data_IF_458307423199
#
_entry.id   IF_458307423199
#
_cell.length_a   1.000
_cell.length_b   1.000
_cell.length_c   1.000
_cell.angle_alpha   90.00
_cell.angle_beta   90.00
_cell.angle_gamma   90.00
#
_symmetry.space_group_name_H-M   'P 1'
#
loop_
_entity.id
_entity.type
_entity.pdbx_description
1 polymer ?
#
# COMPACT_ATOMS: atom_id res chain seq x y z
N UNK A 1 -5.51 -13.46 5.35
CA UNK A 1 -5.29 -12.29 6.36
C UNK A 1 -5.85 -12.61 7.97
N UNK A 2 -5.64 -11.78 8.75
CA UNK A 2 -6.42 -11.99 10.03
C UNK A 2 -6.46 -10.61 10.23
N UNK A 3 -7.06 -10.08 10.62
CA UNK A 3 -8.02 -9.12 11.35
C UNK A 3 -6.59 -7.82 11.74
N UNK A 4 -5.64 -7.86 12.17
CA UNK A 4 -4.38 -7.17 12.51
C UNK A 4 -3.85 -7.01 10.95
N UNK A 5 -3.95 -8.12 10.18
CA UNK A 5 -3.18 -7.46 8.75
C UNK A 5 -4.00 -6.76 7.82
N UNK A 6 -5.50 -6.79 8.45
CA UNK A 6 -6.43 -5.84 7.70
C UNK A 6 -6.34 -4.28 8.01
N UNK A 7 -6.19 -4.37 9.09
CA UNK A 7 -5.60 -3.20 10.36
C UNK A 7 -4.29 -2.53 9.84
N UNK A 8 -3.46 -2.90 9.34
CA UNK A 8 -1.99 -2.98 9.16
C UNK A 8 -2.31 -2.11 7.73
N UNK A 9 -2.84 -3.07 6.84
CA UNK A 9 -3.46 -2.76 5.27
C UNK A 9 -4.13 -1.32 5.24
N UNK A 10 -5.05 -1.29 6.11
CA UNK A 10 -5.16 0.08 6.33
C UNK A 10 -4.74 1.48 6.42
N UNK A 11 -4.10 1.17 7.48
CA UNK A 11 -2.61 2.07 7.84
C UNK A 11 -1.71 2.61 6.63
N UNK A 12 -0.96 1.56 6.31
CA UNK A 12 0.25 1.79 5.47
C UNK A 12 -0.53 1.63 3.74
N UNK A 13 -1.62 1.61 3.14
CA UNK A 13 -1.76 1.59 2.09
C UNK A 13 -1.91 2.44 1.31
N UNK A 14 -2.76 3.34 2.41
CA UNK A 14 -2.72 4.98 2.60
C UNK A 14 -1.78 5.85 2.33
N UNK A 15 -0.96 5.86 3.71
CA UNK A 15 0.33 6.07 3.78
C UNK A 15 1.09 6.14 2.65
N UNK A 16 1.15 4.64 1.82
CA UNK A 16 2.29 4.27 1.02
C UNK A 16 1.69 5.49 -0.63
N UNK A 17 0.73 6.05 -0.11
CA UNK A 17 -0.17 6.31 -1.70
C UNK A 17 -0.02 8.09 -1.59
N UNK A 18 0.54 8.12 -0.47
CA UNK A 18 0.38 9.93 0.21
C UNK A 18 1.58 10.14 -0.27
N UNK A 19 3.07 9.40 0.39
CA UNK A 19 4.22 9.54 -0.52
C UNK A 19 4.20 9.54 -1.35
N UNK A 20 4.23 8.36 -2.66
CA UNK A 20 3.69 8.69 -3.76
C UNK A 20 3.48 9.94 -4.46
N UNK A 21 1.90 10.18 -4.08
CA UNK A 21 1.81 11.73 -4.20
C UNK A 21 2.83 12.68 -4.29
N UNK A 22 2.95 12.96 -2.86
CA UNK A 22 4.09 13.71 -2.49
C UNK A 22 5.34 13.92 -2.77
N UNK A 23 6.23 12.69 -3.30
CA UNK A 23 7.58 12.23 -3.94
C UNK A 23 7.24 12.71 -5.31
N UNK A 24 5.83 12.35 -6.05
CA UNK A 24 5.60 12.24 -8.01
C UNK A 24 5.62 13.70 -7.91
N UNK A 25 5.05 14.39 -7.06
CA UNK A 25 5.43 16.09 -7.84
C UNK A 25 6.76 16.58 -7.22
N UNK A 26 7.33 16.08 -6.60
CA UNK A 26 9.16 16.71 -6.32
C UNK A 26 9.51 16.04 -7.73
N UNK A 27 9.46 14.25 -7.68
CA UNK A 27 10.12 14.18 -8.84
C UNK A 27 9.43 14.61 -10.01
N UNK A 28 8.57 15.28 -10.61
CA UNK A 28 8.41 15.23 -11.68
C UNK A 28 9.30 16.71 -11.89
N UNK A 29 9.28 17.49 -10.98
CA UNK A 29 10.23 18.69 -11.16
C UNK A 29 11.66 18.75 -11.19
N UNK A 30 12.59 17.40 -10.28
CA UNK A 30 13.77 17.39 -10.02
C UNK A 30 13.60 15.69 -9.58
N UNK A 31 14.12 15.21 -10.82
CA UNK A 31 13.55 13.42 -10.62
C UNK A 31 14.96 13.12 -10.25
N UNK A 32 16.19 13.60 -10.57
CA UNK A 32 17.83 13.00 -9.81
C UNK A 32 17.98 13.67 -8.62
N UNK A 33 17.04 14.67 -8.04
CA UNK A 33 17.13 15.44 -6.48
C UNK A 33 17.38 13.83 -5.46
N UNK A 34 18.33 13.93 -4.83
CA UNK A 34 18.59 13.33 -3.71
C UNK A 34 17.30 13.05 -2.62
N UNK A 35 16.55 12.23 -2.11
CA UNK A 35 15.52 12.64 -1.01
C UNK A 35 16.61 12.08 -0.10
N UNK A 36 16.20 13.40 1.28
CA UNK A 36 16.76 13.40 2.32
C UNK A 36 16.75 12.27 3.72
N UNK A 37 17.37 11.88 4.46
CA UNK A 37 17.56 11.05 5.36
C UNK A 37 16.25 10.80 6.21
N UNK A 38 15.64 12.14 6.07
CA UNK A 38 13.98 12.21 6.82
C UNK A 38 13.59 11.50 6.58
N UNK A 39 13.11 11.90 5.17
CA UNK A 39 12.22 11.37 4.54
C UNK A 39 11.80 9.68 4.23
N UNK A 40 13.22 9.61 4.06
CA UNK A 40 13.99 7.87 3.44
C UNK A 40 13.34 6.93 4.58
N UNK A 41 13.65 7.66 6.12
CA UNK A 41 13.45 7.15 7.24
C UNK A 41 12.03 6.81 7.15
N UNK A 42 11.10 7.56 6.72
CA UNK A 42 9.44 7.37 6.88
C UNK A 42 9.17 6.33 5.61
N UNK A 43 9.60 6.10 4.89
CA UNK A 43 9.14 5.94 3.09
C UNK A 43 9.62 4.09 3.72
N UNK A 44 10.59 4.23 4.38
CA UNK A 44 11.48 2.69 4.62
C UNK A 44 10.62 1.81 6.19
N UNK A 45 9.92 2.78 6.63
CA UNK A 45 9.31 2.22 7.61
C UNK A 45 7.47 1.69 7.57
N UNK A 46 6.78 2.73 6.29
CA UNK A 46 6.11 2.00 5.08
C UNK A 46 6.21 0.59 4.40
N UNK A 47 7.49 0.68 3.88
CA UNK A 47 7.94 -0.38 2.99
C UNK A 47 8.30 -1.59 4.03
N UNK A 48 8.77 -1.62 5.14
CA UNK A 48 9.19 -2.57 5.91
C UNK A 48 7.28 -3.23 6.53
N UNK A 49 6.66 -2.11 6.60
CA UNK A 49 5.33 -2.73 7.01
C UNK A 49 4.67 -3.28 5.73
N UNK A 50 4.59 -3.13 4.79
CA UNK A 50 4.06 -3.37 3.47
C UNK A 50 4.82 -4.69 3.43
N UNK A 51 6.04 -4.71 3.61
CA UNK A 51 6.51 -6.13 3.32
C UNK A 51 6.01 -7.72 4.21
N UNK A 52 5.99 -6.70 5.09
CA UNK A 52 4.94 -8.10 5.99
C UNK A 52 3.48 -8.26 5.91
N UNK A 53 3.13 -8.03 5.46
CA UNK A 53 1.96 -8.10 4.47
C UNK A 53 1.97 -8.58 3.56
N UNK A 54 2.92 -8.66 2.70
CA UNK A 54 2.96 -9.21 1.25
C UNK A 54 4.11 -10.70 1.30
N UNK A 55 4.73 -10.52 2.49
CA UNK A 55 5.45 -11.83 2.17
C UNK A 55 6.53 -12.06 1.12
N UNK A 56 5.67 -13.04 0.26
CA UNK A 56 6.62 -13.73 -0.79
C UNK A 56 6.24 -13.24 -2.21
N UNK A 57 5.20 -12.35 -2.07
CA UNK A 57 4.39 -11.32 -2.67
C UNK A 57 4.80 -10.17 -3.21
N UNK A 58 5.76 -9.93 -2.46
CA UNK A 58 7.13 -8.32 -2.36
C UNK A 58 7.14 -8.07 -4.07
N UNK A 59 7.30 -6.99 -4.39
CA UNK A 59 7.53 -6.80 -5.82
C UNK A 59 8.95 -7.39 -6.57
N UNK A 60 9.65 -7.29 -5.42
CA UNK A 60 11.38 -7.48 -6.03
C UNK A 60 11.67 -8.05 -4.49
N UNK A 61 12.33 -9.51 -4.91
CA UNK A 61 12.60 -10.58 -4.09
C UNK A 61 13.91 -9.78 -3.25
N UNK A 62 14.51 -9.55 -3.49
CA UNK A 62 15.99 -8.91 -3.05
C UNK A 62 16.19 -7.10 -2.84
N UNK A 63 14.62 -6.60 -2.75
CA UNK A 63 14.30 -5.24 -2.32
C UNK A 63 13.51 -5.59 -1.20
N UNK A 64 13.90 -4.98 0.04
CA UNK A 64 13.32 -4.55 1.49
C UNK A 64 13.19 -3.23 1.91
N UNK A 65 14.43 -2.06 1.63
CA UNK A 65 14.08 -1.18 1.76
C UNK A 65 15.25 -0.24 1.15
N UNK A 66 14.94 1.12 1.35
CA UNK A 66 16.65 1.87 0.70
C UNK A 66 17.35 1.52 1.56
N UNK A 67 18.94 1.28 1.71
CA UNK A 67 19.90 1.35 2.59
C UNK A 67 20.22 2.89 3.14
N UNK A 68 20.57 2.55 4.04
CA UNK A 68 21.78 3.91 4.66
C UNK A 68 22.56 4.92 4.14
N UNK A 69 23.28 3.63 3.33
CA UNK A 69 24.53 4.66 2.13
C UNK A 69 23.91 4.51 0.99
N UNK A 70 22.30 4.10 0.84
CA UNK A 70 22.33 4.47 -1.13
C UNK A 70 21.25 5.89 -0.99
N UNK A 71 21.65 6.33 -2.17
CA UNK A 71 21.62 8.03 -2.31
C UNK A 71 20.67 7.85 -3.40
N UNK A 72 19.33 7.61 -2.55
CA UNK A 72 17.86 7.20 -3.45
C UNK A 72 17.51 9.05 -4.29
N UNK A 73 17.18 8.58 -5.62
CA UNK A 73 16.45 10.09 -6.04
C UNK A 73 15.19 10.23 -6.30
N UNK A 74 14.13 11.27 -6.24
CA UNK A 74 12.92 11.48 -6.08
C UNK A 74 12.63 10.18 -7.09
N UNK A 75 12.75 10.12 -8.40
CA UNK A 75 12.46 9.38 -9.29
C UNK A 75 12.71 7.63 -8.83
N UNK A 76 13.70 7.15 -7.98
CA UNK A 76 13.89 5.56 -7.58
C UNK A 76 12.44 5.72 -6.14
N UNK A 77 12.45 6.75 -5.48
CA UNK A 77 11.72 6.41 -4.77
C UNK A 77 10.16 6.48 -5.04
N UNK A 78 9.85 7.11 -6.28
CA UNK A 78 8.18 7.27 -7.04
C UNK A 78 8.40 5.77 -7.60
N UNK A 79 9.32 4.90 -8.57
CA UNK A 79 8.97 4.08 -9.18
C UNK A 79 8.99 2.92 -7.86
N UNK A 80 9.44 2.96 -6.98
CA UNK A 80 9.57 1.61 -6.13
C UNK A 80 8.29 1.85 -5.13
N UNK A 81 7.64 2.93 -4.76
CA UNK A 81 6.53 3.51 -3.86
C UNK A 81 5.49 3.13 -5.22
N UNK A 82 5.55 2.91 -6.10
CA UNK A 82 4.51 2.25 -7.64
C UNK A 82 4.15 0.88 -7.70
N UNK A 83 5.26 0.31 -7.50
CA UNK A 83 5.61 -1.36 -7.13
C UNK A 83 5.26 -1.69 -6.37
N UNK A 84 5.24 -1.27 -4.60
CA UNK A 84 4.47 -1.38 -3.97
C UNK A 84 2.73 -1.48 -3.34
N UNK A 85 2.76 0.24 -4.31
CA UNK A 85 1.20 0.01 -4.43
C UNK A 85 0.69 -1.32 -5.25
N UNK A 86 1.00 -1.12 -6.30
CA UNK A 86 0.79 -2.23 -7.26
C UNK A 86 0.44 -3.52 -6.37
N UNK A 87 1.46 -3.78 -5.46
CA UNK A 87 1.26 -5.13 -5.33
C UNK A 87 0.45 -5.32 -3.74
N UNK A 88 -0.28 -3.69 -3.56
CA UNK A 88 -0.84 -3.62 -2.27
C UNK A 88 -2.01 -3.78 -2.72
N UNK A 89 -2.53 -3.61 -4.13
CA UNK A 89 -3.83 -3.48 -4.91
C UNK A 89 -4.27 -4.45 -4.93
N UNK A 90 -2.69 -5.80 -5.51
CA UNK A 90 -3.49 -7.33 -5.42
C UNK A 90 -3.46 -7.97 -4.38
N UNK A 91 -2.70 -7.93 -3.04
CA UNK A 91 -3.33 -8.29 -1.65
C UNK A 91 -4.45 -8.21 -1.55
N UNK A 92 -5.15 -6.80 -1.62
CA UNK A 92 -6.94 -6.77 -1.33
C UNK A 92 -7.71 -7.23 -2.33
N UNK A 93 -7.08 -7.25 -3.39
CA UNK A 93 -8.01 -7.68 -4.30
C UNK A 93 -8.60 -9.48 -4.29
N UNK A 94 -7.14 -9.81 -4.06
CA UNK A 94 -7.07 -11.48 -3.70
C UNK A 94 -8.07 -11.84 -2.32
N UNK A 95 -7.83 -10.93 -1.26
CA UNK A 95 -8.36 -11.12 0.12
C UNK A 95 -9.86 -10.11 0.46
N UNK A 96 -10.40 -9.87 -0.85
CA UNK A 96 -11.83 -9.06 -0.69
C UNK A 96 -12.61 -9.73 -1.51
N UNK A 97 -13.87 -9.43 -1.46
CA UNK A 97 -15.21 -10.43 -2.04
C UNK A 97 -15.99 -9.37 -2.61
N UNK A 98 -16.38 -8.94 -3.21
CA UNK A 98 -17.61 -7.96 -3.58
C UNK A 98 -19.14 -8.19 -3.58
N UNK A 99 -20.19 -7.66 -2.25
CA UNK A 99 -21.46 -8.11 -2.70
C UNK A 99 -22.20 -6.71 -3.11
N UNK A 100 -23.78 -7.50 -3.41
CA UNK A 100 -24.79 -6.79 -3.82
C UNK A 100 -25.47 -6.59 -2.25
N UNK A 101 -25.23 -5.20 -1.85
CA UNK A 101 -26.05 -5.12 -0.31
C UNK A 101 -27.30 -3.81 -0.26
N UNK A 102 -28.19 -3.53 -0.07
CA UNK A 102 -29.09 -2.84 0.18
C UNK A 102 -28.15 -1.70 0.46
N UNK A 103 -28.56 -0.28 0.19
CA UNK A 103 -28.15 1.00 0.72
C UNK A 103 -29.23 1.41 2.07
N UNK A 104 -28.74 1.38 3.23
CA UNK A 104 -29.75 1.55 4.32
C UNK A 104 -30.53 2.84 4.15
N UNK A 105 -29.91 3.67 3.59
CA UNK A 105 -30.20 5.42 3.20
C UNK A 105 -31.49 5.42 2.65
N UNK A 106 -30.90 5.17 1.41
CA UNK A 106 -31.63 4.67 0.10
C UNK A 106 -32.77 3.82 -0.82
N UNK A 107 -32.14 2.72 -0.13
CA UNK A 107 -32.91 1.29 -0.10
C UNK A 107 -32.87 0.92 -1.52
N UNK A 108 -31.53 1.19 -2.05
CA UNK A 108 -31.00 0.43 -3.73
C UNK A 108 -29.79 0.06 -3.48
N UNK A 109 -30.14 -1.42 -4.17
CA UNK A 109 -28.70 -2.11 -4.60
C UNK A 109 -27.66 -1.05 -4.76
N UNK A 110 -26.44 -1.74 -4.39
CA UNK A 110 -24.72 -1.17 -4.19
C UNK A 110 -24.18 -2.19 -3.80
N UNK A 111 -23.19 -2.31 -5.03
CA UNK A 111 -21.84 -3.07 -4.59
C UNK A 111 -20.76 -2.55 -3.62
N UNK A 112 -20.75 -3.31 -2.59
CA UNK A 112 -19.74 -3.24 -1.37
C UNK A 112 -18.78 -4.31 -1.78
N UNK A 113 -17.60 -4.24 -1.00
CA UNK A 113 -16.67 -4.87 -0.84
C UNK A 113 -16.17 -5.36 0.31
N UNK A 114 -15.67 -6.70 0.72
CA UNK A 114 -15.46 -6.87 2.49
C UNK A 114 -14.43 -7.69 2.08
N UNK A 115 -13.38 -7.60 3.13
CA UNK A 115 -12.44 -8.43 3.60
C UNK A 115 -12.83 -9.65 4.02
N UNK A 116 -12.11 -10.70 3.85
CA UNK A 116 -11.82 -12.36 3.98
C UNK A 116 -11.03 -12.53 5.32
N UNK A 117 -11.41 -13.06 6.31
CA UNK A 117 -10.63 -12.84 7.57
C UNK A 117 -10.56 -14.66 7.89
N UNK A 118 -9.45 -15.01 7.56
CA UNK A 118 -9.35 -16.23 8.05
C UNK A 118 -9.98 -17.85 7.08
N UNK A 119 -10.53 -17.05 5.83
CA UNK A 119 -10.84 -17.51 4.87
C UNK A 119 -13.02 -17.50 5.12
N UNK A 120 -13.46 -16.82 5.93
CA UNK A 120 -14.49 -16.77 6.18
C UNK A 120 -14.64 -15.16 5.73
N UNK A 121 -15.76 -14.91 4.82
CA UNK A 121 -16.08 -13.62 4.90
C UNK A 121 -16.33 -12.57 5.89
N UNK A 122 -16.05 -11.57 6.15
CA UNK A 122 -16.05 -10.64 7.24
C UNK A 122 -17.22 -9.44 6.93
N UNK A 123 -17.55 -8.73 7.60
CA UNK A 123 -18.23 -7.78 7.79
C UNK A 123 -17.22 -6.25 7.69
N UNK A 124 -16.21 -6.23 7.31
CA UNK A 124 -15.26 -5.48 7.35
C UNK A 124 -14.95 -4.92 5.59
N UNK A 125 -15.25 -3.54 5.70
CA UNK A 125 -15.44 -2.91 4.74
C UNK A 125 -14.11 -2.47 3.85
N UNK A 126 -13.86 -3.16 2.97
CA UNK A 126 -12.37 -3.05 1.69
C UNK A 126 -12.10 -1.95 1.23
#
# INVERSE_FOLDING_TARGET
>A
MTKEDIELYQKVFPQINGLYKEIGLLSKKNPNDVVNDFKIRFINKNLVDANSLLGEDKPYADFHCFEEDSVPTTSDVVMMLEQYISALERLKNRNTITKRVEDPDWGVEVQQSFWVVNGKTSNINA
#
